data_IF_637666185670
#
_entry.id   IF_637666185670
#
_cell.length_a   1.000
_cell.length_b   1.000
_cell.length_c   1.000
_cell.angle_alpha   90.00
_cell.angle_beta   90.00
_cell.angle_gamma   90.00
#
_symmetry.space_group_name_H-M   'P 1'
#
loop_
_entity.id
_entity.type
_entity.pdbx_description
1 polymer ?
#
# COMPACT_ATOMS: atom_id res chain seq x y z
N UNK A 1 2.36 7.72 -0.32
CA UNK A 1 3.37 6.34 -0.59
C UNK A 1 2.96 5.36 -1.30
N UNK A 2 3.43 5.47 -2.89
CA UNK A 2 2.98 4.26 -3.58
C UNK A 2 4.18 3.29 -3.32
N UNK A 3 3.24 1.84 -3.79
CA UNK A 3 4.01 0.87 -3.69
C UNK A 3 4.79 0.77 -4.88
N UNK A 4 5.02 1.36 -5.93
CA UNK A 4 6.24 1.55 -6.79
C UNK A 4 7.34 2.30 -6.35
N UNK A 5 6.78 3.57 -5.63
CA UNK A 5 8.46 4.09 -5.29
C UNK A 5 8.73 3.42 -3.89
N UNK A 6 8.19 2.25 -3.07
CA UNK A 6 8.92 1.17 -2.16
C UNK A 6 10.00 0.44 -2.80
N UNK A 7 9.20 -0.30 -4.50
CA UNK A 7 10.55 -1.54 -4.93
C UNK A 7 11.27 -0.61 -5.71
N UNK A 8 11.04 0.41 -6.24
CA UNK A 8 12.49 1.11 -7.32
C UNK A 8 13.45 1.49 -6.08
N UNK A 9 13.13 2.02 -4.64
CA UNK A 9 14.53 2.00 -3.74
C UNK A 9 14.90 0.81 -3.58
N UNK A 10 14.88 -0.93 -3.75
CA UNK A 10 15.59 -1.65 -3.60
C UNK A 10 16.92 -1.85 -4.56
N UNK A 11 18.00 -1.42 -4.42
CA UNK A 11 19.42 -1.84 -5.16
C UNK A 11 19.39 -3.47 -5.03
N UNK A 12 20.03 -4.80 -5.56
CA UNK A 12 19.85 -6.01 -5.96
C UNK A 12 19.04 -6.99 -5.95
N UNK A 13 18.67 -6.44 -7.56
CA UNK A 13 17.83 -7.50 -8.19
C UNK A 13 18.02 -7.63 -9.86
N UNK A 14 18.50 -6.59 -10.45
CA UNK A 14 18.37 -6.09 -11.83
C UNK A 14 19.57 -7.48 -13.06
N UNK A 15 19.95 -8.21 -12.02
CA UNK A 15 21.07 -8.78 -12.53
C UNK A 15 20.64 -10.46 -12.75
N UNK A 16 19.01 -10.46 -12.35
CA UNK A 16 18.87 -12.30 -11.91
C UNK A 16 17.35 -12.29 -12.91
N UNK A 17 16.70 -10.76 -13.00
CA UNK A 17 15.30 -10.61 -13.39
C UNK A 17 15.30 -11.36 -14.84
N UNK A 18 16.03 -11.37 -16.15
CA UNK A 18 15.64 -12.25 -17.13
C UNK A 18 15.49 -14.10 -17.04
N UNK A 19 15.43 -14.65 -16.31
CA UNK A 19 15.49 -16.15 -15.90
C UNK A 19 14.24 -16.14 -14.97
N UNK A 20 13.47 -15.71 -14.62
CA UNK A 20 12.44 -15.41 -13.20
C UNK A 20 11.01 -14.68 -13.94
N UNK A 21 10.89 -14.77 -15.00
CA UNK A 21 9.55 -13.51 -15.69
C UNK A 21 8.47 -14.79 -15.40
N UNK A 22 8.21 -16.20 -14.83
CA UNK A 22 6.31 -15.81 -14.47
C UNK A 22 6.22 -16.05 -13.14
N UNK A 23 7.38 -15.99 -11.94
CA UNK A 23 7.45 -16.37 -10.58
C UNK A 23 7.00 -14.79 -10.04
N UNK A 24 7.88 -13.62 -10.48
CA UNK A 24 8.03 -12.00 -10.24
C UNK A 24 6.54 -11.86 -10.22
N UNK A 25 6.01 -12.05 -11.33
CA UNK A 25 3.83 -11.87 -10.99
C UNK A 25 3.79 -12.16 -10.06
N UNK A 26 3.30 -13.10 -9.84
CA UNK A 26 2.69 -13.63 -8.34
C UNK A 26 3.33 -12.94 -7.33
N UNK A 27 4.66 -12.94 -6.97
CA UNK A 27 5.21 -12.66 -5.35
C UNK A 27 5.14 -11.25 -5.75
N UNK A 28 5.15 -10.66 -6.87
CA UNK A 28 4.91 -8.64 -6.98
C UNK A 28 3.07 -8.62 -6.54
N UNK A 29 2.31 -9.49 -7.16
CA UNK A 29 0.81 -9.53 -7.18
C UNK A 29 0.53 -9.20 -5.98
N UNK A 30 1.23 -9.77 -4.66
CA UNK A 30 0.88 -10.77 -3.24
C UNK A 30 1.35 -9.51 -2.32
N UNK A 31 2.21 -8.73 -2.93
CA UNK A 31 3.48 -7.54 -2.33
C UNK A 31 2.20 -6.62 -2.56
N UNK A 32 1.85 -6.19 -3.77
CA UNK A 32 0.81 -4.92 -3.93
C UNK A 32 0.07 -4.92 -3.18
N UNK A 33 -0.87 -6.09 -3.23
CA UNK A 33 -1.75 -6.17 -1.71
C UNK A 33 -1.87 -6.12 -0.87
N UNK A 34 -0.52 -6.74 0.16
CA UNK A 34 -0.13 -6.20 1.50
C UNK A 34 -0.01 -5.24 1.93
N UNK A 35 0.52 -4.50 0.56
CA UNK A 35 0.73 -3.27 1.11
C UNK A 35 -0.49 -1.99 0.62
N UNK A 36 -0.94 -2.70 0.16
CA UNK A 36 -2.30 -1.82 -0.06
C UNK A 36 -3.40 -2.01 1.38
N UNK A 37 -3.49 -3.46 1.66
CA UNK A 37 -4.44 -3.75 3.53
C UNK A 37 -4.01 -3.21 4.11
N UNK A 38 -2.22 -2.76 4.13
CA UNK A 38 -1.75 -2.06 5.55
C UNK A 38 -2.03 -0.49 5.41
N UNK A 39 -1.97 -0.38 4.29
CA UNK A 39 -2.57 1.34 3.59
C UNK A 39 -4.13 2.02 4.08
N UNK A 40 -4.73 0.72 3.68
CA UNK A 40 -6.05 0.61 3.87
C UNK A 40 -6.66 0.75 5.54
N UNK A 41 -5.92 0.26 6.06
CA UNK A 41 -5.76 0.12 7.50
C UNK A 41 -5.21 1.05 8.35
N UNK A 42 -4.33 1.86 7.82
CA UNK A 42 -3.79 2.82 8.40
C UNK A 42 -5.07 4.09 8.28
N UNK A 43 -5.57 4.42 6.62
CA UNK A 43 -5.84 5.58 6.54
C UNK A 43 -7.54 5.45 7.50
N UNK A 44 -8.17 3.86 7.63
CA UNK A 44 -9.32 4.00 8.46
C UNK A 44 -9.06 3.84 9.57
N UNK A 45 -8.14 3.83 10.26
CA UNK A 45 -7.13 3.93 11.65
C UNK A 45 -7.20 5.59 11.99
N UNK A 46 -6.59 6.11 11.27
CA UNK A 46 -6.95 7.65 11.28
C UNK A 46 -8.11 8.58 10.76
N UNK A 47 -9.01 7.58 9.83
CA UNK A 47 -10.65 8.05 9.58
C UNK A 47 -11.13 8.09 11.05
N UNK A 48 -11.11 6.86 11.94
CA UNK A 48 -11.49 6.94 13.26
C UNK A 48 -11.06 7.53 14.32
N UNK A 49 -10.04 7.48 14.02
CA UNK A 49 -9.11 8.99 14.96
C UNK A 49 -10.09 10.14 14.97
N UNK A 50 -10.52 10.51 13.49
CA UNK A 50 -10.99 12.02 13.57
C UNK A 50 -12.42 11.87 13.40
N UNK A 51 -12.94 11.10 13.89
CA UNK A 51 -14.35 11.07 14.57
C UNK A 51 -14.61 11.44 15.94
N UNK A 52 -15.24 12.86 16.06
CA UNK A 52 -15.41 13.21 17.06
C UNK A 52 -14.40 14.38 17.93
N UNK A 53 -13.83 14.08 16.83
CA UNK A 53 -12.22 15.35 16.91
C UNK A 53 -13.03 17.05 16.17
N UNK A 54 -12.42 17.90 16.14
CA UNK A 54 -13.01 19.25 15.81
C UNK A 54 -12.22 18.59 14.05
N UNK A 55 -11.70 17.94 13.60
CA UNK A 55 -11.20 17.60 12.73
C UNK A 55 -12.24 16.55 11.71
N UNK A 56 -13.32 16.29 12.35
CA UNK A 56 -14.72 15.21 11.92
C UNK A 56 -15.18 16.26 11.05
N UNK A 57 -15.34 15.20 9.30
CA UNK A 57 -15.87 16.25 8.49
C UNK A 57 -17.04 15.10 8.01
N UNK A 58 -18.08 15.47 7.21
CA UNK A 58 -18.84 14.54 7.11
C UNK A 58 -18.64 13.77 5.82
N UNK A 59 -17.50 14.44 4.76
CA UNK A 59 -16.91 13.42 3.78
C UNK A 59 -15.65 12.55 4.19
N UNK A 60 -15.30 12.69 5.58
CA UNK A 60 -14.54 11.66 6.43
C UNK A 60 -15.07 10.48 6.37
N UNK A 61 -16.42 10.95 7.43
CA UNK A 61 -17.56 9.80 7.32
C UNK A 61 -17.59 8.84 6.94
N UNK A 62 -18.24 9.54 5.09
CA UNK A 62 -18.54 8.67 4.41
C UNK A 62 -17.51 7.89 3.53
N UNK A 63 -15.87 7.92 4.04
CA UNK A 63 -15.26 7.16 3.21
C UNK A 63 -14.92 6.12 4.22
N UNK A 64 -15.68 6.12 5.54
CA UNK A 64 -15.56 4.54 6.36
C UNK A 64 -16.60 3.50 5.81
#
# INVERSE_FOLDING_TARGET
MSFQDLEAGRPLASSRRELINGKQDATQAVASGIFQINTAVSTFQRLVNTLGTPKDTPELREKL
#
